data_IF_998744425413
#
_entry.id   IF_998744425413
#
_cell.length_a   1.000
_cell.length_b   1.000
_cell.length_c   1.000
_cell.angle_alpha   90.00
_cell.angle_beta   90.00
_cell.angle_gamma   90.00
#
_symmetry.space_group_name_H-M   'P 1'
#
loop_
_entity.id
_entity.type
_entity.pdbx_description
1 polymer ?
#
# COMPACT_ATOMS: atom_id res chain seq x y z
N UNK A 1 16.72 43.02 9.46
CA UNK A 1 16.77 41.91 8.80
C UNK A 1 16.83 42.50 7.42
N UNK A 2 17.91 41.80 6.39
CA UNK A 2 18.10 42.82 4.90
C UNK A 2 17.06 41.96 4.18
N UNK A 3 17.02 42.88 2.90
CA UNK A 3 16.11 41.87 1.68
C UNK A 3 16.81 40.70 1.13
N UNK A 4 15.83 39.84 0.96
CA UNK A 4 16.75 38.69 0.38
C UNK A 4 16.88 39.05 -0.67
N UNK A 5 18.48 38.36 -1.23
CA UNK A 5 19.37 38.49 -2.30
C UNK A 5 18.62 37.70 -3.75
N UNK A 6 18.69 38.00 -4.83
CA UNK A 6 18.36 37.50 -6.13
C UNK A 6 18.39 35.97 -5.94
N UNK A 7 19.75 35.45 -5.25
CA UNK A 7 20.22 33.83 -5.32
C UNK A 7 20.25 33.11 -4.16
N UNK A 8 19.62 34.05 -3.48
CA UNK A 8 19.20 33.27 -2.15
C UNK A 8 18.19 32.08 -2.01
N UNK A 9 17.14 31.80 -2.33
CA UNK A 9 16.21 30.88 -3.08
C UNK A 9 17.37 29.93 -3.90
N UNK A 10 17.83 30.04 -4.23
CA UNK A 10 18.64 29.06 -4.95
C UNK A 10 19.95 28.76 -4.49
N UNK A 11 20.73 29.46 -3.84
CA UNK A 11 21.66 28.81 -2.51
C UNK A 11 21.10 28.14 -1.78
N UNK A 12 19.83 28.53 -1.32
CA UNK A 12 19.19 27.61 -0.07
C UNK A 12 18.68 26.18 -0.55
N UNK A 13 18.25 26.03 -1.70
CA UNK A 13 18.10 24.75 -2.84
C UNK A 13 19.49 23.87 -3.07
N UNK A 14 20.39 24.73 -2.99
CA UNK A 14 21.78 23.96 -3.65
C UNK A 14 22.35 23.30 -2.01
N UNK A 15 21.50 23.98 -1.13
CA UNK A 15 22.62 23.53 0.32
C UNK A 15 20.97 22.26 0.63
N UNK A 16 20.54 22.36 0.55
CA UNK A 16 19.17 21.65 0.95
C UNK A 16 19.05 20.13 0.07
N UNK A 17 20.01 20.31 -1.39
CA UNK A 17 20.50 18.76 -1.62
C UNK A 17 21.37 18.48 -1.62
N UNK A 18 22.50 19.13 -0.94
CA UNK A 18 23.68 18.98 -0.18
C UNK A 18 23.44 18.22 0.94
N UNK A 19 22.49 18.59 1.91
CA UNK A 19 21.98 18.10 3.20
C UNK A 19 21.39 16.41 2.10
N UNK A 20 20.75 16.10 1.03
CA UNK A 20 20.18 14.73 0.99
C UNK A 20 18.83 15.11 0.64
N UNK A 21 18.37 15.79 -0.01
CA UNK A 21 16.50 15.90 -0.45
C UNK A 21 16.27 15.02 -1.32
N UNK A 22 15.60 14.02 -0.24
CA UNK A 22 15.54 12.58 -0.95
C UNK A 22 14.06 12.86 -2.15
N UNK A 23 13.31 14.18 -2.40
CA UNK A 23 12.27 14.62 -3.01
C UNK A 23 12.60 14.77 -4.46
N UNK A 24 14.32 15.73 -4.63
CA UNK A 24 14.66 15.81 -5.41
C UNK A 24 15.36 14.31 -6.52
N UNK A 25 15.89 13.68 -5.43
CA UNK A 25 16.65 12.29 -6.02
C UNK A 25 15.28 11.66 -6.72
N UNK A 26 14.57 11.55 -5.57
CA UNK A 26 13.03 11.13 -6.42
C UNK A 26 12.59 11.35 -7.68
N UNK A 27 12.74 12.12 -7.70
CA UNK A 27 12.01 13.06 -9.32
C UNK A 27 12.73 13.12 -10.62
N UNK A 28 14.46 13.16 -10.20
CA UNK A 28 15.38 12.83 -10.88
C UNK A 28 15.19 10.99 -11.84
N UNK A 29 15.15 10.59 -10.39
CA UNK A 29 15.22 8.91 -10.96
C UNK A 29 13.55 8.60 -11.57
N UNK A 30 12.42 9.17 -11.03
CA UNK A 30 11.25 8.08 -11.54
C UNK A 30 10.54 9.48 -13.11
N UNK A 31 10.67 8.76 -14.03
CA UNK A 31 9.61 9.86 -15.08
C UNK A 31 8.60 9.56 -14.52
N UNK A 32 7.97 10.56 -13.74
CA UNK A 32 6.49 10.64 -13.04
C UNK A 32 5.76 11.05 -14.61
N UNK A 33 6.21 11.44 -15.91
CA UNK A 33 5.37 11.43 -16.85
C UNK A 33 4.93 10.15 -17.95
N UNK A 34 5.40 9.28 -17.77
CA UNK A 34 5.48 8.02 -18.12
C UNK A 34 3.56 7.27 -16.96
N UNK A 35 3.57 8.07 -16.09
CA UNK A 35 1.87 7.81 -15.73
C UNK A 35 0.91 8.99 -16.42
N UNK A 36 1.24 9.48 -17.25
CA UNK A 36 0.00 10.64 -17.53
C UNK A 36 -0.77 9.69 -18.39
N UNK A 37 -0.58 9.15 -19.32
CA UNK A 37 -1.73 8.07 -20.55
C UNK A 37 -2.72 7.66 -19.62
N UNK A 38 -2.31 6.70 -18.47
CA UNK A 38 -2.96 6.25 -17.52
C UNK A 38 -3.40 6.96 -16.57
N UNK A 39 -3.48 8.20 -16.37
CA UNK A 39 -3.79 9.40 -15.38
C UNK A 39 -4.83 10.03 -16.48
N UNK A 40 -4.91 10.51 -17.70
CA UNK A 40 -5.52 10.89 -18.30
C UNK A 40 -6.87 10.20 -18.80
N UNK A 41 -6.87 8.67 -19.21
CA UNK A 41 -7.50 7.67 -19.95
C UNK A 41 -8.49 7.52 -18.28
N UNK A 42 -7.85 7.61 -16.93
CA UNK A 42 -8.35 7.53 -15.30
C UNK A 42 -9.39 8.72 -16.05
N UNK A 43 -9.00 9.77 -15.74
CA UNK A 43 -9.37 11.15 -15.32
C UNK A 43 -10.87 11.49 -16.26
N UNK A 44 -11.31 11.08 -17.75
CA UNK A 44 -11.85 10.65 -18.81
C UNK A 44 -11.84 12.71 -19.00
N UNK A 45 -11.22 13.87 -18.55
CA UNK A 45 -11.51 15.12 -18.73
C UNK A 45 -12.28 15.32 -20.23
N UNK A 46 -12.79 16.40 -20.22
CA UNK A 46 -13.41 17.27 -21.59
C UNK A 46 -12.41 18.14 -21.99
N UNK A 47 -12.08 18.30 -22.77
CA UNK A 47 -11.19 19.03 -23.95
C UNK A 47 -11.80 20.71 -23.57
N UNK A 48 -12.32 21.54 -22.30
CA UNK A 48 -12.41 22.14 -21.79
C UNK A 48 -12.82 23.52 -22.79
N UNK A 49 -14.11 23.02 -23.69
CA UNK A 49 -15.32 23.88 -25.28
C UNK A 49 -15.79 24.73 -24.22
N UNK A 50 -16.69 23.89 -23.37
CA UNK A 50 -17.41 24.52 -22.07
C UNK A 50 -17.18 25.29 -21.42
N UNK A 51 -16.22 25.84 -21.26
CA UNK A 51 -15.01 27.11 -20.76
C UNK A 51 -15.29 26.85 -19.22
N UNK A 52 -14.35 26.96 -18.55
CA UNK A 52 -14.03 27.36 -17.01
C UNK A 52 -12.38 27.03 -16.36
N UNK A 53 -12.01 27.04 -15.16
CA UNK A 53 -10.74 26.99 -15.01
C UNK A 53 -10.04 26.06 -15.29
N UNK A 54 -8.60 26.21 -15.68
CA UNK A 54 -7.84 24.94 -16.49
C UNK A 54 -8.35 24.45 -15.23
N UNK A 55 -7.91 22.42 -15.57
CA UNK A 55 -8.04 21.74 -14.55
C UNK A 55 -6.59 21.47 -14.29
N UNK A 56 -5.78 21.28 -13.11
CA UNK A 56 -4.59 20.72 -12.30
C UNK A 56 -4.13 20.14 -13.46
N UNK A 57 -2.73 19.95 -13.46
CA UNK A 57 -1.80 18.88 -13.92
C UNK A 57 -2.19 17.62 -13.46
N UNK A 58 -2.33 16.26 -14.38
CA UNK A 58 -2.98 14.78 -13.69
C UNK A 58 -1.29 14.32 -12.77
N UNK A 59 0.00 14.87 -13.64
CA UNK A 59 0.93 14.30 -13.04
C UNK A 59 1.75 15.52 -11.61
N UNK A 60 1.31 17.02 -11.61
CA UNK A 60 1.10 17.18 -10.55
C UNK A 60 0.57 16.68 -9.53
N UNK A 61 -0.71 16.68 -10.04
CA UNK A 61 -2.04 15.87 -8.71
C UNK A 61 -1.48 14.70 -8.27
N UNK A 62 -1.17 13.58 -9.07
CA UNK A 62 -0.32 12.54 -9.14
C UNK A 62 0.82 12.33 -7.77
N UNK A 63 1.78 13.32 -8.10
CA UNK A 63 3.03 14.03 -6.75
C UNK A 63 2.36 14.20 -5.96
N UNK A 64 1.17 14.87 -5.88
CA UNK A 64 0.52 15.01 -4.34
C UNK A 64 0.08 14.07 -3.86
N UNK A 65 -0.87 13.11 -4.57
CA UNK A 65 -0.65 12.18 -3.60
C UNK A 65 0.17 10.84 -2.85
N UNK A 66 1.32 10.91 -3.75
CA UNK A 66 2.47 10.58 -3.43
C UNK A 66 2.98 11.48 -2.07
N UNK A 67 3.21 12.20 -2.42
CA UNK A 67 3.74 13.42 -1.01
C UNK A 67 2.72 12.99 0.49
N UNK A 68 1.49 13.10 0.06
CA UNK A 68 0.37 12.74 0.65
C UNK A 68 1.30 11.19 1.68
N UNK A 69 0.97 10.36 1.05
CA UNK A 69 1.31 9.16 0.93
C UNK A 69 2.72 9.04 2.25
N UNK A 70 3.70 9.25 1.09
CA UNK A 70 4.69 9.27 2.05
C UNK A 70 5.19 10.22 3.86
N UNK A 71 4.13 11.03 3.51
CA UNK A 71 4.44 12.44 4.83
C UNK A 71 3.24 11.78 5.82
N UNK A 72 2.22 10.84 5.23
CA UNK A 72 0.85 10.55 6.03
C UNK A 72 -0.14 12.01 6.14
N UNK A 73 -0.15 12.68 5.11
CA UNK A 73 -0.64 13.93 5.50
C UNK A 73 -2.36 13.96 5.14
N UNK A 74 -2.74 14.61 6.25
CA UNK A 74 -4.86 14.98 6.14
C UNK A 74 -5.05 15.74 4.53
N UNK A 75 -5.77 16.06 3.92
CA UNK A 75 -5.92 16.86 2.43
C UNK A 75 -5.88 18.01 2.85
N UNK A 76 -6.28 18.62 3.89
CA UNK A 76 -5.97 19.52 4.36
C UNK A 76 -4.61 20.26 4.98
N UNK A 77 -4.21 19.35 5.68
CA UNK A 77 -1.97 19.65 5.79
C UNK A 77 -1.14 19.24 4.74
N UNK A 78 -2.20 18.28 3.57
CA UNK A 78 -1.56 18.59 2.15
C UNK A 78 -1.41 19.79 1.37
N UNK A 79 -2.80 20.63 1.80
CA UNK A 79 -2.15 22.16 1.09
C UNK A 79 -1.81 23.34 1.77
N UNK A 80 -1.38 22.71 3.50
CA UNK A 80 -0.77 23.63 3.77
C UNK A 80 0.56 23.46 3.72
N UNK A 81 0.93 22.23 3.74
CA UNK A 81 2.75 21.90 3.67
C UNK A 81 3.25 21.94 2.27
N UNK A 82 2.05 22.06 1.38
CA UNK A 82 2.85 22.57 -0.41
C UNK A 82 3.47 23.63 -0.01
N UNK A 83 2.15 24.56 0.71
CA UNK A 83 2.46 26.44 0.78
C UNK A 83 3.51 26.29 1.48
N UNK A 84 4.02 25.48 2.56
CA UNK A 84 4.83 26.11 3.84
C UNK A 84 6.45 25.40 3.57
N UNK A 85 6.48 24.44 2.54
CA UNK A 85 7.54 23.92 2.59
C UNK A 85 8.02 23.70 0.96
N UNK A 86 9.30 24.29 0.73
CA UNK A 86 10.00 24.72 -0.64
C UNK A 86 10.16 23.13 -1.02
N UNK A 87 10.58 22.63 -0.37
CA UNK A 87 10.98 21.01 -1.01
C UNK A 87 10.00 19.84 -1.36
N UNK A 88 8.65 20.95 -1.17
CA UNK A 88 7.50 20.20 -1.74
C UNK A 88 7.17 20.76 -2.64
N UNK A 89 6.98 22.04 -3.13
CA UNK A 89 7.03 23.33 -3.89
C UNK A 89 7.70 22.71 -5.04
N UNK A 90 9.25 22.29 -5.19
CA UNK A 90 10.19 22.41 -5.88
C UNK A 90 9.98 20.48 -6.44
N UNK A 91 9.19 19.73 -5.19
CA UNK A 91 9.30 18.48 -6.11
C UNK A 91 8.29 18.05 -7.01
N UNK A 92 7.15 19.48 -6.77
CA UNK A 92 5.95 19.40 -7.70
C UNK A 92 5.87 20.51 -8.43
N UNK A 93 7.10 21.47 -8.80
CA UNK A 93 7.35 22.56 -9.54
C UNK A 93 6.75 23.75 -9.40
N UNK A 94 6.32 23.78 -8.26
CA UNK A 94 5.94 25.33 -8.08
C UNK A 94 6.39 26.54 -7.48
N UNK A 95 6.17 27.37 -8.44
CA UNK A 95 6.62 28.61 -7.80
C UNK A 95 5.74 28.99 -6.80
N UNK A 96 6.50 30.30 -6.16
CA UNK A 96 5.42 30.77 -4.49
C UNK A 96 4.23 31.50 -5.13
N UNK A 97 3.91 32.25 -6.18
CA UNK A 97 2.82 32.72 -6.97
C UNK A 97 1.61 31.44 -7.73
N UNK A 98 2.28 30.54 -7.91
CA UNK A 98 1.68 29.34 -8.11
C UNK A 98 0.88 28.79 -7.62
N UNK A 99 -0.83 28.32 -8.06
CA UNK A 99 -1.81 27.91 -7.44
C UNK A 99 -1.44 26.74 -7.34
N UNK A 100 -1.89 26.62 -5.61
CA UNK A 100 -1.44 25.25 -4.45
C UNK A 100 -2.89 24.31 -4.90
N UNK A 101 -3.05 23.33 -5.28
CA UNK A 101 -4.15 22.41 -5.06
C UNK A 101 -4.71 22.43 -3.54
N UNK A 102 -6.36 22.58 -3.55
CA UNK A 102 -6.59 22.60 -2.32
C UNK A 102 -7.15 21.48 -1.99
N UNK A 103 -7.75 21.23 -0.35
CA UNK A 103 -7.90 20.07 0.09
C UNK A 103 -9.03 19.66 -0.62
N UNK A 104 -10.14 19.77 -1.15
CA UNK A 104 -10.82 19.41 -2.18
C UNK A 104 -10.92 19.21 -3.29
N UNK A 105 -10.00 20.09 -4.03
CA UNK A 105 -9.40 19.53 -5.24
C UNK A 105 -8.39 18.05 -5.00
N UNK A 106 -7.67 17.57 -3.96
CA UNK A 106 -7.08 16.38 -4.09
C UNK A 106 -7.92 15.48 -3.57
N UNK A 107 -9.10 15.90 -2.57
CA UNK A 107 -10.01 14.45 -2.56
C UNK A 107 -10.66 14.35 -4.18
N UNK A 108 -11.06 15.32 -4.66
CA UNK A 108 -11.73 15.31 -5.80
C UNK A 108 -10.85 13.99 -6.75
N UNK A 109 -9.71 14.63 -7.12
CA UNK A 109 -8.90 13.92 -7.74
C UNK A 109 -8.85 12.54 -7.31
N UNK A 110 -8.29 12.08 -5.76
CA UNK A 110 -8.17 10.51 -5.51
C UNK A 110 -9.68 9.79 -6.06
N UNK A 111 -11.37 10.40 -5.45
CA UNK A 111 -12.42 9.84 -6.05
C UNK A 111 -12.19 9.38 -7.69
N UNK A 112 -12.05 10.58 -8.19
CA UNK A 112 -12.03 9.89 -9.59
C UNK A 112 -10.82 9.06 -9.98
N UNK A 113 -9.85 8.97 -9.42
CA UNK A 113 -9.50 7.53 -9.44
C UNK A 113 -9.57 6.31 -9.35
N UNK A 114 -10.42 6.61 -7.98
CA UNK A 114 -11.26 5.68 -7.24
C UNK A 114 -12.20 5.27 -8.38
N UNK A 115 -13.23 5.97 -8.39
CA UNK A 115 -14.38 5.82 -9.49
C UNK A 115 -14.08 4.83 -10.52
N UNK A 116 -12.73 5.37 -11.13
CA UNK A 116 -11.96 4.75 -12.63
C UNK A 116 -11.20 3.40 -12.29
N UNK A 117 -11.18 2.99 -10.99
CA UNK A 117 -9.89 1.78 -10.96
C UNK A 117 -8.81 1.88 -11.60
N UNK A 118 -8.32 3.28 -11.39
CA UNK A 118 -7.08 3.64 -12.44
C UNK A 118 -5.45 2.82 -11.26
N UNK A 119 -5.84 3.08 -10.08
CA UNK A 119 -4.74 2.47 -9.22
C UNK A 119 -3.92 1.50 -10.11
N UNK A 120 -5.05 0.46 -10.08
CA UNK A 120 -4.41 -1.01 -10.50
C UNK A 120 -3.30 -0.75 -11.89
N UNK A 121 -3.42 -0.03 -12.83
CA UNK A 121 -3.23 0.53 -14.03
C UNK A 121 -1.97 1.54 -13.84
N UNK A 122 -2.20 2.19 -12.92
CA UNK A 122 -1.05 2.79 -12.35
C UNK A 122 0.26 2.21 -11.84
N UNK A 123 0.14 1.33 -10.98
CA UNK A 123 1.06 0.03 -10.85
C UNK A 123 1.43 -0.74 -11.18
N UNK A 124 1.04 -1.39 -12.83
CA UNK A 124 1.00 -1.60 -13.74
C UNK A 124 1.96 -0.99 -14.65
N UNK A 125 2.02 0.55 -14.55
CA UNK A 125 2.86 1.27 -15.83
C UNK A 125 4.18 1.07 -14.84
N UNK A 126 3.72 1.55 -13.56
CA UNK A 126 5.51 1.83 -12.54
C UNK A 126 5.92 -0.07 -12.94
N UNK A 127 5.36 -1.16 -13.14
CA UNK A 127 5.54 -2.60 -13.31
C UNK A 127 6.63 -2.50 -14.71
N UNK A 128 5.72 -2.03 -15.43
CA UNK A 128 6.39 -2.04 -17.05
C UNK A 128 7.78 -1.10 -17.40
N UNK A 129 7.77 -0.14 -16.28
CA UNK A 129 9.02 1.00 -16.42
C UNK A 129 10.07 -0.17 -15.50
N UNK A 130 9.55 -0.52 -14.18
CA UNK A 130 10.72 -0.87 -13.38
C UNK A 130 11.58 -2.37 -14.27
N UNK A 131 10.61 -2.86 -15.12
CA UNK A 131 10.97 -3.92 -16.18
C UNK A 131 12.00 -3.41 -17.24
N UNK A 132 11.45 -2.32 -17.95
CA UNK A 132 12.52 -1.40 -18.46
C UNK A 132 13.70 -1.44 -18.09
N UNK A 133 13.83 -0.44 -16.57
CA UNK A 133 14.90 -0.45 -15.91
C UNK A 133 15.96 -1.61 -15.83
N UNK A 134 15.49 -3.10 -16.03
CA UNK A 134 16.04 -4.56 -15.71
C UNK A 134 15.83 -4.60 -14.39
N UNK A 135 14.61 -4.06 -13.75
CA UNK A 135 14.43 -4.95 -12.49
C UNK A 135 13.48 -5.95 -12.66
N UNK A 136 13.74 -7.10 -13.87
CA UNK A 136 13.12 -8.39 -13.61
C UNK A 136 12.73 -9.21 -12.26
N UNK A 137 11.62 -9.79 -11.95
CA UNK A 137 11.15 -10.44 -10.87
C UNK A 137 11.43 -11.72 -11.77
N UNK A 138 13.03 -12.42 -11.21
CA UNK A 138 13.09 -14.06 -11.43
C UNK A 138 13.95 -14.68 -10.34
N UNK A 139 13.15 -14.01 -9.26
CA UNK A 139 14.30 -14.91 -8.08
C UNK A 139 12.87 -15.76 -7.32
N UNK A 140 12.20 -15.68 -7.53
CA UNK A 140 10.63 -16.29 -7.29
C UNK A 140 9.88 -15.40 -6.31
N UNK A 141 8.86 -15.70 -5.81
CA UNK A 141 7.61 -14.38 -5.49
C UNK A 141 7.53 -14.92 -3.65
N UNK A 142 7.19 -13.82 -3.09
CA UNK A 142 6.77 -14.30 -1.27
C UNK A 142 5.55 -13.19 -1.41
N UNK A 143 4.78 -14.34 -0.93
CA UNK A 143 3.30 -13.81 -0.96
C UNK A 143 2.80 -13.89 0.37
N UNK A 144 2.30 -12.42 0.95
CA UNK A 144 2.13 -12.76 2.49
C UNK A 144 0.85 -11.66 2.76
N UNK A 145 0.14 -11.00 3.69
CA UNK A 145 -1.42 -10.54 4.25
C UNK A 145 -0.75 -9.58 5.30
N UNK A 146 -1.07 -8.48 5.37
CA UNK A 146 -1.21 -7.29 6.62
C UNK A 146 -2.77 -7.11 7.16
N UNK A 147 -2.99 -6.86 8.01
CA UNK A 147 -4.59 -6.14 7.91
C UNK A 147 -3.80 -4.43 8.94
N UNK A 148 -4.64 -3.93 8.06
CA UNK A 148 -4.72 -2.39 8.03
C UNK A 148 -5.84 -2.03 8.80
N UNK A 149 -6.14 -1.34 9.62
CA UNK A 149 -6.90 -1.01 11.03
C UNK A 149 -7.86 0.00 9.79
N UNK A 150 -8.64 0.38 10.51
CA UNK A 150 -9.86 1.38 10.02
C UNK A 150 -10.48 1.68 11.41
N UNK A 151 -11.12 3.32 11.71
CA UNK A 151 -12.43 3.67 12.62
C UNK A 151 -13.26 2.64 12.95
N UNK A 152 -13.32 2.35 14.53
CA UNK A 152 -14.08 1.45 14.85
C UNK A 152 -15.41 1.94 14.88
N UNK A 153 -16.33 1.15 14.47
CA UNK A 153 -17.74 1.34 14.17
C UNK A 153 -18.69 1.21 15.42
N UNK A 154 -19.33 1.59 15.78
CA UNK A 154 -20.45 1.38 16.95
C UNK A 154 -21.65 0.55 16.37
N UNK A 155 -21.72 -0.50 15.75
CA UNK A 155 -22.69 -1.28 15.12
C UNK A 155 -23.03 -2.52 16.24
N UNK A 156 -24.43 -2.96 16.25
CA UNK A 156 -25.50 -3.30 17.44
C UNK A 156 -25.08 -5.07 16.69
N UNK A 157 -25.38 -6.12 17.31
CA UNK A 157 -24.60 -7.68 16.91
C UNK A 157 -25.80 -7.74 15.71
N UNK A 158 -27.16 -7.54 15.78
CA UNK A 158 -28.13 -7.18 15.04
C UNK A 158 -27.33 -6.77 13.37
N UNK A 159 -27.01 -5.53 13.61
CA UNK A 159 -26.78 -5.06 12.49
C UNK A 159 -25.37 -5.35 11.71
N UNK A 160 -24.38 -6.21 12.79
CA UNK A 160 -23.33 -7.17 12.49
C UNK A 160 -24.01 -8.39 11.38
N UNK A 161 -24.50 -9.18 12.10
CA UNK A 161 -25.07 -9.82 11.40
C UNK A 161 -25.63 -9.83 9.84
N UNK A 162 -26.43 -8.79 9.89
CA UNK A 162 -27.19 -8.28 8.34
C UNK A 162 -25.76 -8.04 7.41
N UNK A 163 -24.90 -6.94 7.82
CA UNK A 163 -23.69 -6.67 7.34
C UNK A 163 -22.38 -7.88 6.86
N UNK A 164 -22.34 -9.14 7.69
CA UNK A 164 -22.34 -10.44 6.80
C UNK A 164 -22.66 -11.10 5.92
N UNK A 165 -24.01 -11.31 6.25
CA UNK A 165 -25.18 -11.48 5.18
C UNK A 165 -24.78 -10.65 3.16
N UNK A 166 -24.26 -9.45 3.88
CA UNK A 166 -23.89 -8.70 2.47
C UNK A 166 -25.51 -7.39 2.59
N UNK A 167 -26.21 -7.67 3.21
CA UNK A 167 -27.85 -6.83 3.56
C UNK A 167 -27.64 -5.40 4.41
N UNK A 168 -28.25 -4.36 4.21
CA UNK A 168 -28.34 -2.77 4.44
C UNK A 168 -28.93 -3.37 5.82
N UNK A 169 -29.05 -2.49 7.15
CA UNK A 169 -29.74 -2.87 8.05
C UNK A 169 -31.10 -2.19 7.55
N UNK A 170 -32.27 -2.43 8.11
CA UNK A 170 -33.33 -1.50 7.95
C UNK A 170 -33.68 -0.33 7.93
N UNK A 171 -32.87 0.14 9.63
CA UNK A 171 -32.74 1.27 10.02
C UNK A 171 -32.07 2.48 9.67
N UNK A 172 -30.76 1.62 8.92
CA UNK A 172 -30.02 2.62 8.07
C UNK A 172 -30.31 2.96 6.60
N UNK A 173 -31.45 1.62 5.54
CA UNK A 173 -31.92 2.46 4.78
C UNK A 173 -33.22 3.60 4.87
N UNK A 174 -33.36 3.40 6.06
CA UNK A 174 -34.60 4.76 6.71
C UNK A 174 -33.85 6.21 6.43
N UNK A 175 -32.38 5.81 6.95
CA UNK A 175 -31.34 7.03 6.92
C UNK A 175 -30.31 7.48 6.12
N UNK A 176 -30.45 8.12 4.91
CA UNK A 176 -29.24 7.95 4.26
C UNK A 176 -28.12 8.59 4.68
N UNK A 177 -28.40 9.79 5.42
CA UNK A 177 -27.11 10.52 5.85
C UNK A 177 -26.11 9.30 6.86
N UNK A 178 -26.78 8.68 7.72
CA UNK A 178 -25.95 7.90 8.56
C UNK A 178 -25.72 6.38 7.84
N UNK A 179 -26.24 6.33 6.93
CA UNK A 179 -25.79 5.00 5.85
C UNK A 179 -24.70 5.35 4.95
N UNK A 180 -24.53 6.75 4.68
CA UNK A 180 -22.95 7.47 4.19
C UNK A 180 -22.09 7.32 5.03
N UNK A 181 -22.07 7.93 6.42
CA UNK A 181 -21.17 7.60 6.93
C UNK A 181 -20.83 5.73 8.37
N UNK A 182 -21.47 4.46 7.54
CA UNK A 182 -21.22 3.02 7.82
C UNK A 182 -20.37 2.58 6.58
N UNK A 183 -19.40 2.20 7.26
CA UNK A 183 -18.39 1.31 6.43
C UNK A 183 -18.58 -0.35 6.18
N UNK A 184 -19.44 -0.66 5.22
CA UNK A 184 -20.03 -1.88 4.97
C UNK A 184 -19.31 -2.70 4.72
N UNK A 185 -18.22 -2.57 4.52
CA UNK A 185 -17.04 -3.42 3.65
C UNK A 185 -15.99 -3.80 4.51
N UNK A 186 -15.50 -2.94 5.46
CA UNK A 186 -14.49 -3.33 6.56
C UNK A 186 -15.08 -4.51 7.49
N UNK A 187 -14.52 -5.40 8.19
CA UNK A 187 -14.95 -6.40 9.10
C UNK A 187 -14.12 -6.75 10.41
N UNK A 188 -14.31 -7.40 11.13
CA UNK A 188 -13.45 -7.49 12.39
C UNK A 188 -12.95 -8.84 12.48
N UNK A 189 -11.39 -8.90 12.37
CA UNK A 189 -10.65 -10.22 12.80
C UNK A 189 -10.42 -10.44 14.00
N UNK A 190 -9.48 -11.62 14.44
CA UNK A 190 -8.50 -11.28 15.59
C UNK A 190 -7.32 -11.84 15.11
N UNK A 191 -6.25 -10.49 15.55
CA UNK A 191 -4.86 -11.13 15.18
C UNK A 191 -4.14 -11.31 16.28
N UNK A 192 -3.78 -12.64 16.26
CA UNK A 192 -3.43 -13.29 16.89
C UNK A 192 -1.53 -12.72 17.16
N UNK A 193 -1.23 -12.55 18.36
CA UNK A 193 0.55 -12.61 18.23
C UNK A 193 1.05 -13.25 19.55
N UNK A 194 2.14 -13.31 19.45
CA UNK A 194 2.95 -13.82 20.90
C UNK A 194 3.89 -12.87 21.79
N UNK A 195 3.02 -12.58 22.91
CA UNK A 195 4.25 -11.78 24.06
C UNK A 195 4.79 -12.65 25.03
N UNK A 196 5.58 -12.09 25.17
CA UNK A 196 6.37 -12.61 26.48
C UNK A 196 5.98 -11.94 27.28
N UNK A 197 5.28 -12.70 28.37
CA UNK A 197 4.87 -12.19 29.58
C UNK A 197 5.78 -12.60 30.76
N UNK A 198 6.21 -11.98 31.48
CA UNK A 198 6.99 -12.53 32.55
C UNK A 198 5.94 -13.54 33.51
N UNK A 199 6.36 -14.72 33.99
CA UNK A 199 5.82 -15.29 35.35
C UNK A 199 6.27 -15.01 36.75
N UNK A 200 5.80 -14.83 37.28
CA UNK A 200 6.13 -14.90 38.62
C UNK A 200 7.51 -15.10 39.35
N UNK A 201 8.21 -16.22 38.69
CA UNK A 201 9.35 -16.60 39.14
C UNK A 201 10.46 -15.72 37.86
N UNK A 202 9.98 -15.14 37.65
CA UNK A 202 11.48 -14.13 36.88
C UNK A 202 11.71 -14.62 35.02
N UNK A 203 10.77 -15.72 34.65
CA UNK A 203 11.22 -16.77 33.57
C UNK A 203 9.83 -15.77 32.00
N UNK A 204 10.34 -15.70 31.62
CA UNK A 204 9.35 -15.54 30.41
C UNK A 204 8.83 -16.41 29.26
N UNK A 205 7.61 -16.21 29.36
CA UNK A 205 6.70 -17.56 28.88
C UNK A 205 6.54 -16.83 27.59
N UNK A 206 6.17 -17.46 26.37
CA UNK A 206 5.25 -16.84 25.45
C UNK A 206 3.81 -16.99 25.25
N UNK A 207 2.71 -16.03 25.67
CA UNK A 207 1.62 -16.24 25.94
C UNK A 207 0.66 -15.85 24.76
N UNK A 208 0.30 -16.11 23.77
CA UNK A 208 -1.13 -16.11 22.64
C UNK A 208 -1.60 -15.07 23.32
N UNK A 209 -1.72 -13.63 22.81
CA UNK A 209 -2.90 -12.72 23.13
C UNK A 209 -3.75 -12.60 20.96
N UNK A 210 -4.89 -12.64 21.55
CA UNK A 210 -5.80 -12.32 20.38
C UNK A 210 -6.41 -11.00 20.58
N UNK A 211 -5.92 -9.69 19.76
CA UNK A 211 -6.20 -8.82 19.83
C UNK A 211 -7.48 -8.47 18.42
N UNK A 212 -8.60 -7.99 19.08
CA UNK A 212 -9.33 -7.52 17.57
C UNK A 212 -8.85 -6.62 16.68
N UNK A 213 -8.67 -6.36 15.71
CA UNK A 213 -9.03 -5.56 14.55
C UNK A 213 -10.19 -5.38 14.00
N UNK A 214 -10.28 -4.22 13.68
CA UNK A 214 -10.96 -3.77 12.75
C UNK A 214 -10.60 -3.00 11.36
N UNK A 215 -11.12 -3.53 10.02
CA UNK A 215 -10.48 -2.85 8.94
C UNK A 215 -10.36 -3.66 7.89
N UNK A 216 -9.26 -3.87 7.05
CA UNK A 216 -9.19 -4.08 5.57
C UNK A 216 -7.85 -5.26 6.05
N UNK A 217 -7.43 -6.12 4.65
CA UNK A 217 -5.92 -6.81 4.76
C UNK A 217 -5.35 -6.53 2.90
N UNK A 218 -4.32 -6.37 3.33
CA UNK A 218 -3.68 -5.93 2.19
C UNK A 218 -2.82 -7.33 1.74
N UNK A 219 -3.17 -8.03 0.65
CA UNK A 219 -2.41 -9.09 0.35
C UNK A 219 -1.67 -8.61 -1.00
N UNK A 220 -0.14 -9.09 -0.49
CA UNK A 220 0.97 -8.58 -1.73
C UNK A 220 1.77 -9.94 -1.85
N UNK A 221 2.16 -9.56 -3.23
CA UNK A 221 2.97 -10.70 -3.92
C UNK A 221 4.62 -9.73 -4.17
N UNK A 222 5.32 -10.19 -3.26
CA UNK A 222 6.86 -9.10 -3.48
C UNK A 222 8.13 -9.98 -4.45
N UNK A 223 8.64 -9.10 -5.49
CA UNK A 223 9.67 -9.85 -5.93
C UNK A 223 11.04 -10.47 -4.64
N UNK A 224 11.79 -11.67 -4.57
CA UNK A 224 12.61 -11.90 -3.61
C UNK A 224 14.24 -10.91 -3.83
N UNK A 225 14.49 -10.92 -4.90
CA UNK A 225 15.72 -10.14 -4.67
C UNK A 225 15.65 -8.51 -4.68
N UNK A 226 14.93 -7.54 -5.12
CA UNK A 226 14.86 -6.68 -5.29
C UNK A 226 13.65 -6.23 -3.98
N UNK A 227 12.65 -7.09 -3.95
CA UNK A 227 11.53 -6.87 -2.45
C UNK A 227 10.75 -5.44 -2.99
N UNK A 228 10.53 -5.03 -4.64
CA UNK A 228 8.80 -4.31 -4.90
C UNK A 228 7.97 -5.41 -4.93
N UNK A 229 6.84 -4.71 -4.49
CA UNK A 229 5.46 -4.97 -4.53
C UNK A 229 5.51 -5.33 -6.22
N UNK A 230 4.99 -6.41 -6.71
CA UNK A 230 4.64 -6.34 -7.98
C UNK A 230 3.30 -6.60 -8.10
N UNK A 231 2.40 -7.40 -7.12
CA UNK A 231 0.64 -7.77 -7.16
C UNK A 231 0.66 -7.54 -5.80
N UNK A 232 -0.92 -6.73 -5.81
CA UNK A 232 -1.68 -6.80 -4.42
C UNK A 232 -3.00 -7.14 -4.76
N UNK A 233 -3.84 -7.26 -3.82
CA UNK A 233 -4.82 -7.21 -3.75
C UNK A 233 -5.42 -6.89 -2.01
N UNK A 234 -6.76 -6.21 -2.25
CA UNK A 234 -7.33 -5.55 -0.90
C UNK A 234 -8.85 -6.12 -0.84
N UNK A 235 -8.82 -6.69 0.68
CA UNK A 235 -9.94 -7.20 0.83
C UNK A 235 -10.69 -7.12 2.60
N UNK A 236 -11.53 -7.06 2.80
CA UNK A 236 -11.97 -7.29 4.50
C UNK A 236 -11.36 -7.79 5.26
N UNK A 237 -10.66 -7.56 6.46
CA UNK A 237 -10.19 -8.35 7.37
C UNK A 237 -10.43 -9.44 7.82
N UNK A 238 -11.67 -10.12 7.58
CA UNK A 238 -12.42 -10.97 8.19
C UNK A 238 -11.57 -12.18 6.47
N UNK A 239 -11.57 -11.95 5.62
CA UNK A 239 -11.25 -12.41 4.73
C UNK A 239 -9.97 -13.85 4.57
N UNK A 240 -10.74 -14.66 3.97
CA UNK A 240 -9.43 -16.00 4.30
C UNK A 240 -8.42 -15.46 3.49
N UNK A 241 -7.20 -15.31 3.83
CA UNK A 241 -5.94 -15.17 3.23
C UNK A 241 -5.51 -16.10 1.89
N UNK A 242 -5.56 -17.33 2.35
CA UNK A 242 -5.43 -18.23 1.26
C UNK A 242 -6.46 -18.63 -0.34
N UNK A 243 -7.84 -17.40 -0.19
CA UNK A 243 -8.57 -17.24 -0.94
C UNK A 243 -7.74 -17.10 -1.83
N UNK A 244 -7.22 -15.58 -1.51
CA UNK A 244 -6.15 -14.22 -2.40
C UNK A 244 -5.10 -14.96 -3.21
N UNK A 245 -4.90 -16.19 -3.20
CA UNK A 245 -3.14 -16.40 -3.95
C UNK A 245 -2.74 -16.32 -5.32
N UNK A 246 -4.18 -17.21 -5.82
CA UNK A 246 -4.60 -17.18 -7.47
C UNK A 246 -4.50 -15.59 -7.99
N UNK A 247 -4.80 -14.35 -6.95
CA UNK A 247 -5.12 -12.65 -7.23
C UNK A 247 -3.68 -11.88 -7.12
N UNK A 248 -3.36 -12.77 -6.22
CA UNK A 248 -1.89 -12.02 -5.99
C UNK A 248 -0.80 -12.59 -6.39
N UNK A 249 -0.93 -14.05 -7.50
CA UNK A 249 0.46 -14.56 -7.78
C UNK A 249 1.25 -14.00 -9.15
N UNK A 250 2.09 -13.71 -9.12
CA UNK A 250 2.75 -12.92 -10.55
C UNK A 250 2.72 -13.58 -11.74
N UNK A 251 1.84 -14.17 -12.64
CA UNK A 251 2.26 -15.16 -13.59
C UNK A 251 3.45 -15.03 -14.67
N UNK A 252 4.10 -13.23 -14.44
CA UNK A 252 5.31 -13.07 -15.28
C UNK A 252 6.43 -13.03 -14.87
N UNK A 253 6.46 -13.44 -13.62
CA UNK A 253 7.71 -14.01 -13.02
C UNK A 253 8.13 -15.35 -13.24
N UNK A 254 9.37 -15.15 -13.52
CA UNK A 254 10.32 -16.41 -14.57
C UNK A 254 10.53 -17.60 -13.87
N UNK A 255 10.72 -17.33 -12.36
CA UNK A 255 11.34 -18.56 -11.17
C UNK A 255 9.98 -18.83 -10.62
N UNK A 256 10.33 -20.49 -10.36
CA UNK A 256 8.95 -21.08 -9.80
C UNK A 256 8.96 -21.36 -8.44
N UNK A 257 9.46 -20.77 -7.73
CA UNK A 257 9.89 -20.85 -6.31
C UNK A 257 8.51 -19.93 -5.53
N UNK A 258 7.60 -20.29 -4.66
CA UNK A 258 6.34 -19.46 -4.15
C UNK A 258 6.57 -19.18 -2.70
N UNK A 259 6.88 -18.64 -1.86
CA UNK A 259 6.86 -18.98 -0.80
C UNK A 259 5.78 -18.13 0.27
N UNK A 260 5.15 -18.61 0.72
CA UNK A 260 3.67 -18.12 1.66
C UNK A 260 3.43 -18.61 3.07
N UNK A 261 3.04 -17.48 3.98
CA UNK A 261 2.51 -18.36 5.24
C UNK A 261 1.26 -19.85 4.92
N UNK A 262 1.77 -20.50 6.13
CA UNK A 262 0.64 -22.00 6.87
C UNK A 262 -0.94 -21.48 5.70
N UNK A 263 -1.47 -20.17 5.96
CA UNK A 263 -2.81 -19.99 5.58
C UNK A 263 -3.18 -20.05 4.31
N UNK A 264 -2.27 -19.74 3.49
CA UNK A 264 -2.25 -20.20 2.21
C UNK A 264 -2.03 -21.38 1.40
N UNK A 265 -1.71 -22.81 2.48
CA UNK A 265 -1.58 -23.89 2.23
C UNK A 265 -3.05 -25.18 1.89
N UNK A 266 -3.81 -24.39 0.85
CA UNK A 266 -4.46 -25.48 0.49
C UNK A 266 -4.73 -26.44 -0.72
N UNK A 267 -5.50 -27.62 -0.67
CA UNK A 267 -5.09 -28.49 -1.74
C UNK A 267 -5.34 -27.91 -2.73
N UNK A 268 -6.25 -27.26 -2.98
CA UNK A 268 -6.98 -25.90 -4.34
C UNK A 268 -5.54 -25.11 -4.59
N UNK A 269 -4.81 -24.77 -3.50
CA UNK A 269 -3.61 -23.52 -4.33
C UNK A 269 -2.71 -24.11 -4.46
N UNK A 270 -2.26 -25.72 -3.89
CA UNK A 270 -1.30 -26.44 -4.46
C UNK A 270 -1.24 -26.92 -5.52
N UNK A 271 -3.02 -27.40 -5.85
CA UNK A 271 -3.40 -27.91 -7.36
C UNK A 271 -2.68 -26.16 -8.22
N UNK A 272 -3.43 -25.01 -8.12
CA UNK A 272 -3.20 -23.93 -8.82
C UNK A 272 -1.79 -23.69 -9.15
N UNK A 273 -0.76 -24.28 -8.10
CA UNK A 273 0.76 -23.74 -8.43
C UNK A 273 1.01 -24.46 -9.62
N UNK A 274 0.84 -25.96 -8.88
CA UNK A 274 1.04 -26.96 -10.23
C UNK A 274 0.89 -26.94 -11.27
N UNK A 275 -0.42 -26.80 -11.70
CA UNK A 275 -0.79 -25.65 -13.13
C UNK A 275 -0.10 -25.21 -13.75
N UNK A 276 0.85 -23.85 -12.71
CA UNK A 276 1.05 -22.90 -13.17
C UNK A 276 2.77 -23.03 -13.38
N UNK A 277 3.24 -24.71 -13.02
CA UNK A 277 4.63 -24.59 -13.24
C UNK A 277 5.34 -23.86 -11.82
N UNK A 278 4.59 -23.94 -10.99
CA UNK A 278 4.87 -23.09 -9.67
C UNK A 278 5.48 -23.78 -8.43
N UNK A 279 6.37 -24.04 -8.09
CA UNK A 279 7.35 -24.54 -6.85
C UNK A 279 6.52 -24.37 -5.45
N UNK A 280 6.09 -25.06 -5.09
CA UNK A 280 5.35 -24.44 -3.59
C UNK A 280 6.12 -24.25 -2.60
N UNK A 281 6.73 -23.54 -1.92
CA UNK A 281 7.44 -23.01 -0.75
C UNK A 281 6.39 -22.71 0.80
N UNK A 282 5.29 -22.74 0.25
CA UNK A 282 4.29 -22.49 1.60
C UNK A 282 4.75 -23.58 2.99
N UNK A 283 4.48 -22.61 3.81
CA UNK A 283 4.76 -23.55 5.09
C UNK A 283 3.83 -24.73 5.36
N UNK A 284 4.14 -25.95 6.33
CA UNK A 284 3.90 -26.76 6.45
C UNK A 284 2.73 -26.47 7.68
N UNK A 285 1.70 -26.94 7.66
CA UNK A 285 0.76 -26.98 8.45
C UNK A 285 0.29 -28.04 9.76
N UNK A 286 1.06 -27.97 10.70
CA UNK A 286 0.37 -29.16 11.86
C UNK A 286 -1.33 -29.46 11.73
N UNK A 287 -1.30 -30.67 12.04
CA UNK A 287 -2.54 -31.63 11.66
C UNK A 287 -3.36 -31.16 13.15
N UNK A 288 -4.53 -31.24 13.17
CA UNK A 288 -4.77 -31.18 14.78
C UNK A 288 -4.13 -32.45 15.72
N UNK A 289 -3.99 -31.93 16.88
CA UNK A 289 -3.51 -33.32 17.63
C UNK A 289 -2.03 -33.65 17.29
N UNK A 290 -1.57 -33.23 16.14
CA UNK A 290 -0.03 -33.59 16.39
C UNK A 290 0.88 -32.37 15.62
N UNK A 291 1.95 -32.96 16.22
CA UNK A 291 3.21 -31.57 16.31
C UNK A 291 3.83 -32.25 14.83
N UNK A 292 4.48 -30.21 14.33
CA UNK A 292 5.34 -31.09 12.66
C UNK A 292 6.86 -31.49 13.49
N UNK A 293 6.88 -32.69 12.35
CA UNK A 293 8.43 -33.46 12.24
C UNK A 293 9.31 -32.28 12.25
N UNK A 294 10.09 -32.92 12.78
CA UNK A 294 11.70 -32.14 12.57
C UNK A 294 12.34 -31.72 11.42
N UNK A 295 11.91 -32.50 10.08
CA UNK A 295 12.35 -32.08 9.30
C UNK A 295 11.38 -30.79 8.55
N UNK A 296 9.79 -31.01 9.05
CA UNK A 296 9.04 -29.91 7.93
C UNK A 296 9.27 -28.77 9.29
N UNK A 297 9.72 -29.09 10.46
CA UNK A 297 9.83 -27.55 11.52
C UNK A 297 11.24 -26.89 10.69
N UNK A 298 12.43 -27.65 10.50
CA UNK A 298 13.36 -27.19 9.64
C UNK A 298 13.30 -26.37 8.13
N UNK A 299 11.93 -27.27 7.43
CA UNK A 299 12.11 -26.62 6.60
C UNK A 299 11.23 -24.98 6.77
N UNK A 300 10.02 -25.47 7.55
CA UNK A 300 9.53 -24.04 7.90
C UNK A 300 10.53 -22.90 8.36
N UNK A 301 11.45 -23.30 9.22
CA UNK A 301 12.70 -22.35 9.57
C UNK A 301 13.75 -21.15 8.09
N UNK A 302 13.74 -22.82 7.34
CA UNK A 302 14.35 -22.04 6.12
C UNK A 302 13.05 -21.20 5.35
N UNK A 303 12.20 -21.36 5.04
CA UNK A 303 11.15 -20.99 4.45
C UNK A 303 11.09 -19.69 5.25
N UNK A 304 10.70 -19.55 6.38
CA UNK A 304 10.74 -17.82 7.25
C UNK A 304 11.52 -17.07 6.92
N UNK A 305 12.90 -17.57 6.56
CA UNK A 305 14.43 -16.39 6.39
C UNK A 305 13.94 -16.13 5.14
N UNK A 306 13.60 -16.30 4.12
CA UNK A 306 13.01 -16.18 3.14
C UNK A 306 11.66 -14.86 2.83
N UNK A 307 10.95 -15.43 3.70
CA UNK A 307 9.40 -15.13 3.55
C UNK A 307 9.55 -13.53 4.74
N UNK A 308 10.34 -13.47 5.49
CA UNK A 308 11.07 -12.24 6.58
C UNK A 308 11.26 -10.79 5.44
N UNK A 309 11.54 -11.49 3.93
CA UNK A 309 11.90 -10.27 3.43
C UNK A 309 10.39 -9.26 3.11
N UNK A 310 9.29 -9.83 2.89
CA UNK A 310 8.19 -8.64 3.29
C UNK A 310 7.73 -8.13 4.15
N UNK A 311 8.34 -8.04 5.46
CA UNK A 311 8.20 -7.69 6.55
C UNK A 311 8.62 -5.90 6.38
N UNK A 312 9.82 -5.72 5.74
CA UNK A 312 10.11 -4.62 5.15
C UNK A 312 8.83 -3.62 4.57
N UNK A 313 7.98 -4.31 3.68
CA UNK A 313 7.33 -4.08 3.08
C UNK A 313 5.68 -3.58 3.95
N UNK A 314 5.90 -4.05 5.06
CA UNK A 314 4.52 -3.78 5.71
C UNK A 314 5.36 -3.07 7.35
N UNK A 315 6.65 -3.18 7.24
CA UNK A 315 6.95 -2.07 8.34
C UNK A 315 6.96 -0.48 7.44
N UNK A 316 7.16 -0.63 6.25
CA UNK A 316 6.97 1.07 5.88
C UNK A 316 5.85 1.59 5.93
N UNK A 317 4.42 0.17 5.14
CA UNK A 317 2.96 0.40 5.97
C UNK A 317 2.68 1.10 6.98
N UNK A 318 3.10 0.33 8.32
CA UNK A 318 2.47 0.26 9.52
C UNK A 318 3.11 1.45 10.24
N UNK A 319 4.70 1.72 9.69
CA UNK A 319 5.68 2.77 10.79
C UNK A 319 5.98 4.16 10.01
N UNK A 320 6.22 3.75 9.07
CA UNK A 320 6.82 4.99 7.94
C UNK A 320 5.86 5.16 7.32
N UNK A 321 4.76 4.98 6.97
CA UNK A 321 3.22 5.62 6.14
C UNK A 321 2.06 5.49 7.03
N UNK A 322 2.70 5.46 8.60
CA UNK A 322 1.25 5.08 9.67
C UNK A 322 -0.18 4.56 9.17
N UNK A 323 -0.22 3.70 8.14
CA UNK A 323 -1.21 3.42 7.18
C UNK A 323 -2.46 3.05 7.75
N UNK A 324 -3.23 3.53 7.79
CA UNK A 324 -4.81 3.86 8.45
C UNK A 324 -6.07 4.11 7.60
N UNK A 325 -7.01 3.16 7.18
CA UNK A 325 -8.13 3.31 6.44
C UNK A 325 -9.42 4.10 7.38
N UNK A 326 -8.83 5.89 7.01
CA UNK A 326 -10.03 6.44 7.36
C UNK A 326 -11.16 6.71 6.29
N UNK A 327 -11.05 5.85 4.88
CA UNK A 327 -12.06 6.22 4.08
C UNK A 327 -13.13 5.06 3.83
N UNK A 328 -14.33 5.77 3.26
CA UNK A 328 -15.60 4.44 3.86
C UNK A 328 -15.50 3.65 2.38
N UNK A 329 -15.69 2.52 2.39
CA UNK A 329 -15.46 1.54 1.81
C UNK A 329 -14.47 1.07 1.00
N UNK A 330 -14.50 -0.58 0.35
CA UNK A 330 -13.48 -1.05 -0.11
C UNK A 330 -12.55 -0.59 -1.48
N UNK A 331 -13.17 0.34 -2.31
CA UNK A 331 -12.88 0.91 -3.70
C UNK A 331 -11.96 1.75 -3.45
N UNK A 332 -12.18 2.43 -1.97
CA UNK A 332 -11.29 3.68 -1.62
C UNK A 332 -10.55 3.51 -0.84
N UNK A 333 -10.09 2.10 -0.06
CA UNK A 333 -9.58 1.21 0.68
C UNK A 333 -8.22 1.13 -0.25
N UNK A 334 -8.91 -0.12 -1.27
CA UNK A 334 -8.27 0.16 -2.29
C UNK A 334 -7.37 0.68 -2.80
N UNK A 335 -7.93 1.80 -3.38
CA UNK A 335 -6.70 3.17 -3.77
C UNK A 335 -6.16 3.21 -2.79
N UNK A 336 -6.60 3.63 -1.37
CA UNK A 336 -5.30 4.29 -0.42
C UNK A 336 -4.15 3.44 -0.38
N UNK A 337 -4.75 1.87 -0.04
CA UNK A 337 -3.48 1.07 0.32
C UNK A 337 -2.92 0.60 -1.24
N UNK A 338 -3.37 0.81 -1.90
CA UNK A 338 -2.18 0.93 -3.61
C UNK A 338 -1.43 2.23 -3.45
N UNK A 339 -2.01 3.15 -3.42
CA UNK A 339 -0.66 4.31 -3.69
C UNK A 339 0.43 4.00 -2.33
N UNK A 340 0.04 3.26 -1.06
CA UNK A 340 0.80 2.94 0.04
C UNK A 340 1.86 2.06 -0.98
N UNK A 341 1.16 1.00 -1.40
CA UNK A 341 2.02 -0.26 -2.06
C UNK A 341 3.28 0.68 -3.09
N UNK A 342 2.66 1.57 -4.32
CA UNK A 342 3.43 2.44 -5.04
C UNK A 342 4.83 3.34 -4.44
N UNK A 343 4.28 4.26 -3.43
CA UNK A 343 4.95 4.96 -2.68
C UNK A 343 5.97 3.81 -2.19
N UNK A 344 6.07 2.92 -0.99
CA UNK A 344 6.49 2.14 -1.23
C UNK A 344 7.48 1.47 -1.99
N UNK A 345 7.54 1.21 -3.26
CA UNK A 345 8.07 0.53 -4.63
C UNK A 345 8.71 1.83 -4.81
N UNK A 346 8.21 3.55 -5.16
CA UNK A 346 9.23 4.21 -5.39
C UNK A 346 10.09 4.53 -4.38
N UNK A 347 9.89 4.91 -3.09
CA UNK A 347 11.33 4.56 -1.64
C UNK A 347 12.05 3.64 -2.21
N UNK A 348 11.46 2.42 -2.12
CA UNK A 348 12.42 1.06 -2.43
C UNK A 348 13.57 1.19 -3.94
N UNK A 349 12.88 1.77 -4.82
CA UNK A 349 14.08 1.81 -6.15
C UNK A 349 14.76 3.14 -6.06
N UNK A 350 14.32 4.11 -5.03
CA UNK A 350 15.35 5.32 -4.50
C UNK A 350 16.47 4.45 -3.89
N UNK A 351 16.12 3.72 -2.65
CA UNK A 351 17.49 3.00 -1.95
C UNK A 351 18.04 2.01 -2.86
N UNK A 352 17.73 1.10 -3.75
CA UNK A 352 18.65 0.48 -4.59
C UNK A 352 19.66 1.02 -5.38
N UNK A 353 18.72 2.31 -6.45
CA UNK A 353 19.85 3.36 -6.77
C UNK A 353 20.94 3.78 -6.23
N UNK A 354 20.58 4.29 -5.06
CA UNK A 354 21.26 4.82 -4.10
C UNK A 354 22.56 4.22 -3.63
N UNK A 355 22.17 2.94 -3.34
CA UNK A 355 22.79 1.76 -2.91
C UNK A 355 24.19 1.49 -4.06
N UNK A 356 23.61 1.51 -5.30
CA UNK A 356 24.62 0.85 -6.46
C UNK A 356 25.49 1.88 -6.20
N UNK A 357 25.43 3.03 -6.57
CA UNK A 357 26.52 4.60 -6.70
C UNK A 357 27.36 4.62 -5.34
N UNK A 358 26.94 3.79 -4.31
CA UNK A 358 27.88 4.31 -3.03
C UNK A 358 28.07 2.96 -2.75
N UNK A 359 28.62 1.36 -3.85
CA UNK A 359 29.25 0.62 -3.70
C UNK A 359 30.59 0.64 -5.19
#
# INVERSE_FOLDING_TARGET
>A
MGQPGFFDLDEHYQRLSENGDPLVKLAALIDFEAFRPKLATALKRSDGSKGGRPPYDPVLMFKVLILQTLYTLSDDATEFQIRDRLSFMRFLGLGFEDAVPDAKTVWLFREQLTRAGAIEDLFAAFDTWLKGKGYLAMSGQIIDASIIAAPRQRNTDAEKAALREGKIPDEWAVKPKKLAQKDRDARWTLKRAKARAAKADGTKAKVEIAVPVFGYKTHVSIDRKYGFVRRFTVTSAAAHDGAQLANVLDPANTASDVWADTAYRSKANEAHLAKHGRRSKIHFRRQPGLDLTPSQRKANRARSKVRSGVETVFAAQKHRFGLFVRTIGLARARTKIGLANLAYNLKRFLWIETRLVAA
#
